data_IF_725630855611
#
_entry.id   IF_725630855611
#
_cell.length_a   1.000
_cell.length_b   1.000
_cell.length_c   1.000
_cell.angle_alpha   90.00
_cell.angle_beta   90.00
_cell.angle_gamma   90.00
#
_symmetry.space_group_name_H-M   'P 1'
#
loop_
_entity.id
_entity.type
_entity.pdbx_description
1 polymer ?
#
# COMPACT_ATOMS: atom_id res chain seq x y z
N UNK A 1 -5.44 5.54 -14.40
CA UNK A 1 -6.61 4.65 -14.33
C UNK A 1 -7.71 4.59 -13.40
N UNK A 2 -9.00 4.48 -13.65
CA UNK A 2 -10.03 4.45 -12.18
C UNK A 2 -10.82 3.39 -12.49
N UNK A 3 -10.98 2.34 -11.75
CA UNK A 3 -11.80 1.06 -11.96
C UNK A 3 -12.28 1.45 -10.84
N UNK A 4 -13.67 1.09 -10.71
CA UNK A 4 -14.75 1.15 -9.85
C UNK A 4 -16.42 0.64 -10.60
N UNK A 5 -17.48 0.03 -9.76
CA UNK A 5 -18.49 -0.07 -10.31
C UNK A 5 -19.45 1.41 -10.37
N UNK A 6 -19.20 2.08 -9.66
CA UNK A 6 -20.03 3.05 -8.83
C UNK A 6 -19.29 4.07 -9.94
N UNK A 7 -20.28 4.75 -10.65
CA UNK A 7 -20.06 6.17 -11.79
C UNK A 7 -19.63 7.11 -11.08
N UNK A 8 -20.23 7.36 -9.80
CA UNK A 8 -20.41 8.80 -8.88
C UNK A 8 -18.72 8.63 -8.40
N UNK A 9 -18.59 7.74 -8.07
CA UNK A 9 -17.12 7.28 -7.36
C UNK A 9 -15.90 8.00 -8.23
N UNK A 10 -16.49 6.80 -9.70
CA UNK A 10 -15.37 7.46 -10.61
C UNK A 10 -15.01 8.86 -11.42
N UNK A 11 -16.25 9.43 -10.96
CA UNK A 11 -16.26 11.05 -11.44
C UNK A 11 -15.60 11.74 -10.55
N UNK A 12 -16.03 11.68 -9.75
CA UNK A 12 -15.67 12.36 -8.20
C UNK A 12 -13.95 12.36 -8.18
N UNK A 13 -13.18 10.83 -8.13
CA UNK A 13 -12.18 10.49 -7.92
C UNK A 13 -11.12 11.34 -9.64
N UNK A 14 -12.11 11.12 -10.85
CA UNK A 14 -11.47 12.10 -12.05
C UNK A 14 -11.30 13.30 -11.49
N UNK A 15 -12.03 14.12 -10.78
CA UNK A 15 -12.41 15.39 -10.71
C UNK A 15 -11.29 16.12 -9.78
N UNK A 16 -11.02 14.65 -8.76
CA UNK A 16 -10.01 15.25 -8.00
C UNK A 16 -8.35 14.77 -8.39
N UNK A 17 -8.49 14.12 -9.11
CA UNK A 17 -7.37 13.89 -10.15
C UNK A 17 -6.27 15.04 -10.80
N UNK A 18 -7.51 15.37 -12.00
CA UNK A 18 -7.71 16.28 -13.21
C UNK A 18 -7.44 17.56 -12.37
N UNK A 19 -8.19 17.98 -11.11
CA UNK A 19 -7.37 19.31 -10.72
C UNK A 19 -6.23 19.77 -10.12
N UNK A 20 -5.84 18.71 -9.60
CA UNK A 20 -3.94 18.63 -9.48
C UNK A 20 -3.05 19.07 -10.73
N UNK A 21 -3.65 19.05 -12.05
CA UNK A 21 -2.88 19.45 -13.03
C UNK A 21 -1.56 18.92 -13.49
N UNK A 22 -1.11 17.16 -13.40
CA UNK A 22 -0.14 16.96 -13.23
C UNK A 22 -0.51 15.50 -13.06
N UNK A 23 -1.71 14.91 -13.34
CA UNK A 23 -2.21 13.36 -13.10
C UNK A 23 -3.38 13.44 -14.04
N UNK A 24 -3.11 13.01 -15.11
CA UNK A 24 -4.25 12.64 -16.68
C UNK A 24 -4.69 11.22 -15.65
N UNK A 25 -5.99 10.89 -16.14
CA UNK A 25 -7.09 9.57 -15.72
C UNK A 25 -6.89 9.45 -17.09
N UNK A 26 -5.97 8.25 -17.50
CA UNK A 26 -6.31 7.25 -19.22
C UNK A 26 -7.33 6.56 -19.71
N UNK A 27 -8.20 6.33 -18.47
CA UNK A 27 -9.17 5.58 -18.74
C UNK A 27 -10.03 5.23 -17.13
N UNK A 28 -11.33 4.54 -17.88
CA UNK A 28 -12.28 4.16 -16.73
C UNK A 28 -12.51 2.49 -16.79
N UNK A 29 -13.14 2.00 -15.87
CA UNK A 29 -13.51 0.64 -16.14
C UNK A 29 -14.68 0.87 -14.91
N UNK A 30 -15.74 -0.40 -15.55
CA UNK A 30 -16.63 -0.44 -13.83
C UNK A 30 -16.63 -1.99 -13.96
N UNK A 31 -15.75 -2.73 -14.32
CA UNK A 31 -15.33 -3.96 -14.09
C UNK A 31 -14.33 -4.71 -14.18
N UNK A 32 -14.12 -5.91 -13.55
CA UNK A 32 -12.48 -6.68 -13.74
C UNK A 32 -12.26 -7.05 -14.97
N UNK A 33 -13.31 -7.48 -15.97
CA UNK A 33 -12.66 -7.11 -17.05
C UNK A 33 -12.48 -6.15 -17.88
N UNK A 34 -13.04 -5.30 -17.88
CA UNK A 34 -13.10 -3.71 -18.78
C UNK A 34 -11.52 -3.22 -17.85
N UNK A 35 -11.18 -3.46 -16.92
CA UNK A 35 -10.14 -3.12 -16.15
C UNK A 35 -8.76 -4.21 -16.89
N UNK A 36 -8.75 -4.80 -17.34
CA UNK A 36 -8.20 -5.64 -18.52
C UNK A 36 -7.75 -5.13 -19.78
N UNK A 37 -8.83 -4.72 -20.62
CA UNK A 37 -9.10 -4.56 -21.98
C UNK A 37 -8.42 -2.83 -21.70
N UNK A 38 -9.21 -2.38 -20.66
CA UNK A 38 -8.34 -0.48 -21.02
C UNK A 38 -6.85 -0.25 -20.72
N UNK A 39 -6.47 -1.39 -19.62
CA UNK A 39 -4.93 -1.59 -19.48
C UNK A 39 -4.20 -1.68 -20.72
N UNK A 40 -4.66 -2.22 -21.15
CA UNK A 40 -4.03 -2.84 -22.40
C UNK A 40 -4.00 -2.06 -23.90
N UNK A 41 -5.28 -0.85 -23.65
CA UNK A 41 -5.76 0.13 -24.46
C UNK A 41 -4.43 1.21 -24.01
N UNK A 42 -4.31 1.91 -22.71
CA UNK A 42 -4.29 3.06 -22.42
C UNK A 42 -2.63 3.02 -21.59
N UNK A 43 -2.00 1.63 -21.33
CA UNK A 43 -1.09 1.93 -20.46
C UNK A 43 -0.44 2.29 -19.73
N UNK A 44 -1.83 2.19 -18.66
CA UNK A 44 -1.50 3.51 -17.55
C UNK A 44 -0.28 3.17 -16.30
N UNK A 45 0.10 4.58 -15.55
CA UNK A 45 0.92 4.11 -14.67
C UNK A 45 0.52 3.36 -13.18
N UNK A 46 -0.81 3.88 -13.07
CA UNK A 46 -1.33 3.70 -11.96
C UNK A 46 -2.77 2.94 -11.99
N UNK A 47 -3.06 2.54 -11.60
CA UNK A 47 -4.54 1.88 -11.23
C UNK A 47 -4.97 2.02 -10.09
N UNK A 48 -6.50 3.02 -9.72
CA UNK A 48 -7.10 3.04 -8.60
C UNK A 48 -8.14 2.26 -8.70
N UNK A 49 -8.47 1.17 -7.77
CA UNK A 49 -8.97 -0.08 -8.20
C UNK A 49 -10.24 -0.46 -6.89
N UNK A 50 -11.10 -0.41 -7.50
CA UNK A 50 -12.19 -0.92 -6.17
C UNK A 50 -12.34 -2.57 -5.68
N UNK A 51 -11.97 -2.82 -4.80
CA UNK A 51 -12.07 -4.39 -4.36
C UNK A 51 -13.51 -5.30 -5.17
N UNK A 52 -14.50 -4.43 -5.11
CA UNK A 52 -16.04 -5.25 -5.39
C UNK A 52 -16.25 -4.92 -6.62
N UNK A 53 -15.94 -4.98 -7.69
CA UNK A 53 -16.72 -5.04 -9.39
C UNK A 53 -17.59 -6.40 -9.49
N UNK A 54 -18.30 -6.03 -10.38
CA UNK A 54 -19.19 -7.38 -11.43
C UNK A 54 -18.26 -8.17 -11.80
N UNK A 55 -18.62 -9.44 -12.24
CA UNK A 55 -17.56 -10.66 -13.00
C UNK A 55 -16.23 -11.07 -12.21
N UNK A 56 -14.91 -10.69 -12.48
CA UNK A 56 -13.99 -11.06 -11.49
C UNK A 56 -13.61 -9.40 -10.62
N UNK A 57 -13.10 -9.68 -9.69
CA UNK A 57 -13.27 -8.82 -8.70
C UNK A 57 -11.57 -8.02 -8.99
N UNK A 58 -11.67 -7.05 -7.92
CA UNK A 58 -10.48 -5.88 -8.13
C UNK A 58 -9.01 -6.79 -7.94
N UNK A 59 -9.25 -7.81 -7.17
CA UNK A 59 -8.27 -8.15 -6.18
C UNK A 59 -7.48 -9.67 -7.35
N UNK A 60 -8.45 -10.23 -7.94
CA UNK A 60 -8.00 -11.33 -9.39
C UNK A 60 -7.96 -9.97 -10.67
N UNK A 61 -8.67 -9.56 -10.73
CA UNK A 61 -8.11 -8.36 -11.64
C UNK A 61 -6.11 -7.66 -11.51
N UNK A 62 -5.79 -7.34 -9.99
CA UNK A 62 -4.58 -7.32 -10.11
C UNK A 62 -3.83 -8.20 -10.20
N UNK A 63 -4.20 -9.63 -9.70
CA UNK A 63 -3.56 -10.76 -9.65
C UNK A 63 -2.95 -10.87 -11.32
N UNK A 64 -4.33 -10.94 -12.47
CA UNK A 64 -4.21 -11.19 -13.50
C UNK A 64 -2.76 -10.28 -14.27
N UNK A 65 -3.40 -8.60 -13.96
CA UNK A 65 -2.09 -8.07 -14.32
C UNK A 65 -0.84 -8.28 -14.39
N UNK A 66 -0.73 -8.10 -12.54
CA UNK A 66 0.58 -9.08 -11.89
C UNK A 66 1.61 -10.09 -12.62
N UNK A 67 0.49 -11.15 -13.50
CA UNK A 67 0.93 -12.21 -13.40
C UNK A 67 1.68 -11.91 -15.34
N UNK A 68 1.09 -10.36 -15.21
CA UNK A 68 2.15 -9.98 -16.78
C UNK A 68 3.08 -9.13 -16.98
N UNK A 69 3.07 -8.48 -15.95
CA UNK A 69 4.32 -7.47 -16.10
C UNK A 69 5.02 -8.07 -14.49
N UNK A 70 6.53 -7.85 -14.43
CA UNK A 70 7.54 -8.02 -13.42
C UNK A 70 6.84 -7.09 -12.24
N UNK A 71 7.12 -7.30 -10.92
CA UNK A 71 6.84 -6.84 -9.56
C UNK A 71 6.78 -5.22 -9.29
N UNK A 72 8.05 -5.20 -10.79
CA UNK A 72 8.34 -3.12 -10.49
C UNK A 72 7.76 -2.52 -11.65
N UNK A 73 6.76 -2.87 -12.72
CA UNK A 73 6.58 -3.03 -13.95
C UNK A 73 5.05 -2.68 -13.67
N UNK A 74 4.89 -1.09 -14.20
CA UNK A 74 3.38 -0.47 -14.46
C UNK A 74 2.81 -1.94 -14.81
N UNK A 75 1.50 -1.89 -15.00
CA UNK A 75 0.59 -0.48 -14.28
C UNK A 75 1.01 -1.28 -12.42
N UNK A 76 1.34 0.13 -11.26
CA UNK A 76 0.89 -0.28 -10.43
C UNK A 76 -0.60 0.05 -9.20
N UNK A 77 -0.58 -0.83 -8.98
CA UNK A 77 -2.33 -0.78 -8.53
C UNK A 77 -2.56 -0.23 -7.09
N UNK A 78 -3.61 0.61 -7.01
CA UNK A 78 -4.02 0.81 -5.34
C UNK A 78 -5.34 0.79 -5.49
N UNK A 79 -5.11 -0.37 -4.27
CA UNK A 79 -6.56 -0.91 -3.87
C UNK A 79 -7.97 0.26 -3.39
N UNK A 80 -8.94 0.60 -3.70
CA UNK A 80 -9.76 1.09 -3.00
C UNK A 80 -10.79 0.25 -2.18
N UNK A 81 -10.64 0.38 -0.70
CA UNK A 81 -11.64 -0.33 -0.18
C UNK A 81 -12.79 0.78 0.69
N UNK A 82 -13.78 0.14 1.32
CA UNK A 82 -14.68 0.85 2.24
C UNK A 82 -14.16 0.21 3.90
N UNK A 83 -14.29 0.90 4.77
CA UNK A 83 -13.90 0.58 5.76
C UNK A 83 -14.05 -1.11 6.08
N UNK A 84 -14.65 -2.19 5.59
CA UNK A 84 -14.99 -3.09 6.67
C UNK A 84 -14.04 -4.86 6.57
N UNK A 85 -13.29 -5.13 5.72
CA UNK A 85 -12.59 -5.85 5.04
C UNK A 85 -11.27 -6.31 5.12
N UNK A 86 -10.27 -7.08 6.13
CA UNK A 86 -9.61 -7.08 6.62
C UNK A 86 -9.01 -8.43 5.60
N UNK A 87 -9.66 -9.29 5.17
CA UNK A 87 -9.48 -10.36 3.76
C UNK A 87 -9.27 -9.97 2.97
N UNK A 88 -9.71 -8.66 2.38
CA UNK A 88 -9.17 -7.94 1.05
C UNK A 88 -7.55 -7.42 1.29
N UNK A 89 -7.19 -6.83 2.03
CA UNK A 89 -6.17 -5.97 2.05
C UNK A 89 -5.05 -7.10 2.31
N UNK A 90 -5.36 -8.66 2.63
CA UNK A 90 -4.34 -9.35 2.93
C UNK A 90 -4.09 -9.97 1.21
N UNK A 91 -5.22 -10.26 0.92
CA UNK A 91 -5.85 -10.81 -0.57
C UNK A 91 -5.13 -9.81 -1.46
N UNK A 92 -5.38 -8.19 -1.32
CA UNK A 92 -4.86 -7.83 -2.64
C UNK A 92 -2.98 -7.84 -2.49
N UNK A 93 -2.25 -7.65 -1.18
CA UNK A 93 -0.85 -7.48 -0.97
C UNK A 93 -0.27 -8.98 -2.26
N UNK A 94 -1.23 -10.46 -1.58
CA UNK A 94 -0.79 -11.18 -2.08
C UNK A 94 -0.82 -11.12 -3.66
N UNK A 95 -2.28 -10.44 -4.11
CA UNK A 95 -2.12 -10.36 -5.69
C UNK A 95 -1.21 -9.01 -6.41
N UNK A 96 0.25 -8.73 -5.23
CA UNK A 96 0.54 -7.70 -5.90
C UNK A 96 0.06 -6.20 -5.85
N UNK A 97 -0.36 -5.83 -5.10
CA UNK A 97 -1.25 -4.25 -4.84
C UNK A 97 0.55 -3.57 -4.65
N UNK A 98 0.37 -2.19 -5.10
CA UNK A 98 1.28 -1.60 -4.52
C UNK A 98 0.90 -0.30 -3.50
N UNK A 99 -0.45 -0.31 -3.29
CA UNK A 99 -1.18 0.79 -2.04
C UNK A 99 -2.26 -0.08 -1.69
N UNK A 100 -2.70 0.70 -1.21
CA UNK A 100 -4.42 0.51 0.43
C UNK A 100 -4.15 1.95 0.43
N UNK A 101 -6.05 1.99 -0.20
CA UNK A 101 -6.73 3.99 0.09
C UNK A 101 -8.03 3.60 1.12
N UNK A 102 -8.55 4.17 1.78
CA UNK A 102 -9.83 4.21 1.79
C UNK A 102 -10.72 5.02 0.60
N UNK A 103 -11.87 4.58 0.32
CA UNK A 103 -12.75 5.28 -0.67
C UNK A 103 -13.08 6.77 0.14
N UNK A 104 -12.93 7.13 1.22
CA UNK A 104 -12.56 8.66 1.91
C UNK A 104 -11.51 9.02 2.07
N UNK A 105 -10.34 8.50 1.75
CA UNK A 105 -9.33 9.28 1.77
C UNK A 105 -9.41 10.66 1.05
N UNK A 106 -8.88 11.59 1.34
CA UNK A 106 -9.08 13.37 1.30
C UNK A 106 -8.11 13.37 0.00
N UNK A 107 -8.70 14.03 -0.51
CA UNK A 107 -8.21 14.65 -1.90
C UNK A 107 -6.71 15.00 -2.45
N UNK A 108 -5.75 15.62 -1.30
CA UNK A 108 -5.00 15.67 -1.40
C UNK A 108 -3.80 14.44 -0.87
N UNK A 109 -4.27 13.26 -0.33
CA UNK A 109 -3.73 12.16 0.01
C UNK A 109 -3.89 11.29 -0.83
N UNK A 110 -5.19 10.97 -1.69
CA UNK A 110 -5.18 10.59 -2.79
C UNK A 110 -4.11 10.75 -3.98
N UNK A 111 -3.87 12.11 -4.36
CA UNK A 111 -3.44 12.21 -5.18
C UNK A 111 -1.67 12.21 -4.97
N UNK A 112 -1.39 12.26 -3.68
CA UNK A 112 0.21 12.38 -3.25
C UNK A 112 0.47 11.13 -3.22
N UNK A 113 -0.45 9.93 -2.94
CA UNK A 113 -0.27 8.29 -2.85
C UNK A 113 -0.22 7.62 -4.47
N UNK A 114 -1.10 8.36 -5.37
CA UNK A 114 -0.92 8.29 -6.69
C UNK A 114 0.72 8.42 -7.34
N UNK A 115 0.79 10.03 -6.64
CA UNK A 115 2.23 10.10 -7.20
C UNK A 115 3.08 9.46 -6.77
N UNK A 116 3.26 8.88 -5.47
CA UNK A 116 4.26 7.94 -4.76
C UNK A 116 3.96 6.53 -5.42
N UNK A 117 3.13 6.24 -5.44
CA UNK A 117 3.29 4.40 -6.41
C UNK A 117 3.64 4.74 -7.94
N UNK A 118 3.43 6.03 -8.45
CA UNK A 118 3.59 6.00 -9.80
C UNK A 118 5.39 5.94 -9.78
N UNK A 119 6.03 6.67 -8.87
CA UNK A 119 7.48 6.98 -7.94
C UNK A 119 8.20 5.21 -7.79
N UNK A 120 7.13 4.33 -8.05
CA UNK A 120 7.92 2.72 -7.51
C UNK A 120 7.58 2.73 -5.89
N UNK A 121 7.13 3.58 -5.13
CA UNK A 121 7.12 3.53 -3.56
C UNK A 121 5.77 2.93 -3.48
N UNK A 122 5.54 1.66 -2.15
CA UNK A 122 4.10 1.45 -1.50
C UNK A 122 3.52 2.08 -1.05
N UNK A 123 2.50 2.72 -0.61
CA UNK A 123 1.74 3.22 0.03
C UNK A 123 0.35 2.44 0.47
N UNK A 124 0.68 2.85 2.01
CA UNK A 124 -0.74 2.17 2.53
C UNK A 124 -1.42 2.90 3.93
N UNK A 125 -2.58 3.54 4.16
CA UNK A 125 -3.23 3.92 4.97
C UNK A 125 -2.99 3.90 6.30
N UNK A 126 -2.64 4.68 7.40
CA UNK A 126 -2.13 4.03 8.86
C UNK A 126 -3.55 3.36 9.19
N UNK A 127 -4.65 3.22 8.89
CA UNK A 127 -5.60 2.31 8.95
C UNK A 127 -6.01 1.25 8.70
N UNK A 128 -5.13 0.85 7.34
CA UNK A 128 -4.94 -0.47 6.45
C UNK A 128 -3.75 -1.14 7.83
N UNK A 129 -2.34 -0.43 7.53
CA UNK A 129 -1.89 -0.91 8.33
C UNK A 129 -1.76 -1.42 9.77
N UNK A 130 -2.43 -0.74 10.51
CA UNK A 130 -3.03 -1.37 11.86
C UNK A 130 -3.43 -2.54 11.88
N UNK A 131 -4.46 -2.46 11.12
CA UNK A 131 -5.11 -4.02 10.55
C UNK A 131 -4.04 -5.29 10.08
N UNK A 132 -3.14 -4.72 9.54
CA UNK A 132 -2.43 -5.46 8.58
C UNK A 132 -1.74 -6.19 9.91
N UNK A 133 -1.18 -5.56 10.99
CA UNK A 133 -0.50 -5.67 12.06
C UNK A 133 -1.15 -6.89 13.30
N UNK A 134 -2.48 -6.39 13.48
CA UNK A 134 -3.94 -6.95 13.97
C UNK A 134 -4.08 -8.37 13.69
N UNK A 135 -3.89 -8.79 12.20
CA UNK A 135 -4.38 -9.88 11.68
C UNK A 135 -2.96 -10.92 11.66
N UNK A 136 -1.83 -10.40 11.78
CA UNK A 136 -0.34 -10.81 11.59
C UNK A 136 -0.26 -11.37 13.57
N UNK A 137 -0.74 -10.64 13.90
CA UNK A 137 -0.68 -10.94 15.40
C UNK A 137 -1.66 -11.75 16.17
N UNK A 138 -2.36 -12.08 15.53
CA UNK A 138 -3.78 -13.02 15.99
C UNK A 138 -3.22 -14.47 15.43
N UNK A 139 -2.49 -14.69 14.12
CA UNK A 139 -2.40 -15.96 13.50
C UNK A 139 -0.64 -16.11 13.54
N UNK A 140 -0.17 -15.69 14.10
CA UNK A 140 1.35 -15.77 13.81
C UNK A 140 1.68 -17.36 14.94
N UNK A 141 2.24 -18.17 15.07
CA UNK A 141 2.39 -18.96 16.50
C UNK A 141 3.68 -18.25 16.99
N UNK A 142 3.54 -17.90 18.21
CA UNK A 142 4.72 -17.67 18.91
C UNK A 142 5.98 -18.42 18.83
N UNK A 143 6.61 -17.98 18.18
CA UNK A 143 7.97 -18.47 17.68
C UNK A 143 9.10 -17.58 18.96
N UNK A 144 9.36 -17.48 19.53
CA UNK A 144 10.42 -17.57 20.47
C UNK A 144 11.50 -17.41 19.57
N UNK A 145 11.44 -15.75 18.87
CA UNK A 145 13.34 -15.84 18.31
C UNK A 145 14.15 -15.35 18.67
N UNK A 146 15.46 -15.47 18.73
CA UNK A 146 16.08 -14.61 18.99
C UNK A 146 16.38 -13.50 18.69
N UNK A 147 16.71 -12.05 19.94
CA UNK A 147 17.17 -11.14 19.60
C UNK A 147 17.29 -10.28 18.59
N UNK A 148 18.24 -8.78 18.97
CA UNK A 148 17.66 -7.56 18.01
C UNK A 148 18.66 -8.45 16.75
N UNK A 149 18.50 -8.14 15.30
CA UNK A 149 19.15 -8.59 14.17
C UNK A 149 20.09 -7.83 14.39
N UNK A 150 21.41 -8.33 14.67
CA UNK A 150 22.89 -7.46 14.34
C UNK A 150 23.18 -6.13 13.67
N UNK A 151 22.59 -6.22 12.36
CA UNK A 151 22.74 -5.42 11.48
C UNK A 151 21.51 -4.22 11.33
N UNK A 152 21.01 -4.06 12.76
CA UNK A 152 20.24 -3.04 12.88
C UNK A 152 21.31 -1.90 14.47
N UNK A 153 21.17 -0.84 13.72
CA UNK A 153 21.60 0.16 15.44
C UNK A 153 20.20 0.11 16.25
N UNK A 154 20.96 0.67 16.82
CA UNK A 154 19.51 0.71 18.40
C UNK A 154 18.67 2.05 18.14
N UNK A 155 18.85 2.90 16.92
CA UNK A 155 18.30 3.65 17.14
C UNK A 155 16.95 3.12 15.68
N UNK A 156 17.49 2.18 14.72
CA UNK A 156 16.88 2.09 13.76
C UNK A 156 16.35 0.83 14.44
N UNK A 157 16.45 -0.02 15.58
CA UNK A 157 15.67 -0.83 16.35
C UNK A 157 14.38 -0.24 16.81
N UNK A 158 14.85 1.14 17.66
CA UNK A 158 13.54 1.61 18.37
C UNK A 158 12.74 1.62 17.03
N UNK A 159 13.03 2.68 15.89
CA UNK A 159 12.27 2.79 14.88
C UNK A 159 10.89 1.52 14.32
N UNK A 160 12.12 0.17 13.93
CA UNK A 160 11.21 -0.39 13.69
C UNK A 160 10.18 -1.58 14.64
N UNK A 161 10.80 -1.39 15.83
CA UNK A 161 9.55 -1.10 17.01
C UNK A 161 8.08 -0.82 16.61
N UNK A 162 8.65 0.95 16.10
CA UNK A 162 7.33 1.75 16.06
C UNK A 162 6.54 1.38 14.91
N UNK A 163 7.32 1.26 14.00
CA UNK A 163 6.86 0.83 12.48
C UNK A 163 5.77 -0.22 12.59
N UNK A 164 6.46 -1.30 13.54
CA UNK A 164 5.61 -2.61 14.10
C UNK A 164 4.53 -2.31 14.88
N UNK A 165 4.09 -1.16 15.38
CA UNK A 165 3.03 -0.83 16.30
C UNK A 165 2.01 0.46 15.46
N UNK A 166 2.58 0.41 14.18
CA UNK A 166 1.49 0.99 13.12
C UNK A 166 1.96 2.60 13.16
N UNK A 167 2.66 2.76 13.29
CA UNK A 167 2.71 4.55 13.67
C UNK A 167 3.64 4.99 12.14
N UNK A 168 2.92 6.69 11.34
CA UNK A 168 3.32 7.05 11.08
C UNK A 168 4.28 7.43 10.83
N UNK A 169 5.39 7.74 10.05
CA UNK A 169 6.55 8.45 10.06
C UNK A 169 6.55 9.91 10.72
N UNK A 170 5.39 10.69 10.63
CA UNK A 170 5.13 11.63 11.43
C UNK A 170 5.18 11.50 13.17
N UNK A 171 4.35 10.35 13.17
CA UNK A 171 4.43 9.52 14.66
C UNK A 171 5.42 9.45 15.14
N UNK A 172 6.29 8.83 14.69
CA UNK A 172 7.59 8.23 14.62
C UNK A 172 8.21 9.07 14.83
N UNK A 173 8.19 10.13 14.13
CA UNK A 173 9.30 11.60 14.44
C UNK A 173 8.99 12.00 15.98
N UNK A 174 7.23 12.35 16.07
CA UNK A 174 6.91 12.89 17.27
C UNK A 174 7.64 11.89 18.47
N UNK A 175 7.23 10.98 18.74
CA UNK A 175 7.53 9.92 19.95
C UNK A 175 9.44 9.71 19.84
N UNK A 176 9.97 10.02 18.79
CA UNK A 176 11.47 9.68 18.73
C UNK A 176 12.22 11.27 19.04
N UNK A 177 11.44 12.43 18.93
CA UNK A 177 11.99 13.76 19.33
C UNK A 177 12.92 14.00 17.96
N UNK A 178 12.62 13.79 16.74
CA UNK A 178 13.48 14.26 15.07
C UNK A 178 12.50 14.50 14.30
N UNK A 179 13.01 14.94 12.80
CA UNK A 179 12.34 15.07 11.63
C UNK A 179 11.70 14.36 11.51
N UNK A 180 10.17 14.42 10.25
CA UNK A 180 10.10 13.09 9.55
C UNK A 180 10.91 12.76 8.54
N UNK A 181 11.77 13.97 8.00
CA UNK A 181 13.15 13.43 7.15
C UNK A 181 13.77 12.13 7.36
N UNK A 182 14.44 12.79 8.95
CA UNK A 182 15.39 11.88 9.64
C UNK A 182 14.53 10.09 9.58
N UNK A 183 13.21 10.17 10.31
CA UNK A 183 12.38 8.59 9.84
C UNK A 183 12.52 8.50 8.78
N UNK A 184 12.50 8.90 8.20
CA UNK A 184 12.14 8.36 6.51
C UNK A 184 13.86 7.89 6.33
N UNK A 185 14.70 8.74 6.87
CA UNK A 185 15.69 7.86 6.31
C UNK A 185 16.17 6.65 6.95
N UNK A 186 15.97 6.83 8.51
CA UNK A 186 15.75 5.54 8.90
C UNK A 186 15.32 3.95 8.64
N UNK A 187 14.24 4.43 7.71
CA UNK A 187 13.43 3.45 7.54
C UNK A 187 13.90 3.08 6.30
N UNK A 188 14.03 3.56 5.57
CA UNK A 188 15.32 3.05 4.56
C UNK A 188 16.11 2.39 4.69
N UNK A 189 16.64 2.90 5.73
CA UNK A 189 18.22 2.35 6.25
C UNK A 189 17.83 0.84 6.47
N UNK A 190 16.74 0.89 7.44
CA UNK A 190 16.05 -0.73 7.85
C UNK A 190 15.68 -1.67 6.82
N UNK A 191 15.04 -1.08 5.83
CA UNK A 191 14.47 -2.31 4.60
C UNK A 191 15.64 -2.26 3.76
N UNK A 192 16.59 -1.68 3.52
CA UNK A 192 18.03 -2.07 3.10
C UNK A 192 18.93 -3.01 3.88
N UNK A 193 18.70 -2.70 4.80
CA UNK A 193 19.66 -3.47 5.67
C UNK A 193 19.36 -5.20 5.96
N UNK A 194 17.78 -5.01 6.16
CA UNK A 194 16.85 -6.50 6.71
C UNK A 194 16.51 -6.82 4.78
N UNK A 195 17.32 -6.30 3.59
CA UNK A 195 16.53 -6.71 2.92
C UNK A 195 15.09 -6.83 2.06
N UNK A 196 14.34 -5.76 2.72
CA UNK A 196 12.96 -5.81 2.60
C UNK A 196 12.40 -5.36 1.55
N UNK A 197 11.09 -4.91 1.09
CA UNK A 197 10.69 -4.67 -0.25
C UNK A 197 10.46 -3.00 0.58
N UNK A 198 9.62 -2.87 1.05
CA UNK A 198 8.84 -1.87 1.89
C UNK A 198 8.45 -1.71 3.63
N UNK A 199 7.73 -0.71 3.49
CA UNK A 199 7.10 -0.86 5.67
C UNK A 199 6.44 -1.93 6.10
N UNK A 200 5.83 -2.85 4.72
CA UNK A 200 4.51 -3.56 5.40
C UNK A 200 5.46 -5.15 5.84
N UNK A 201 6.52 -5.34 5.05
CA UNK A 201 7.22 -6.06 4.97
C UNK A 201 7.99 -6.26 6.41
N UNK A 202 8.46 -4.53 6.71
CA UNK A 202 8.98 -4.37 8.02
C UNK A 202 8.40 -4.68 8.94
N UNK A 203 6.99 -4.38 9.08
CA UNK A 203 6.14 -5.10 10.05
C UNK A 203 5.72 -6.34 9.94
N UNK A 204 5.90 -7.14 8.60
CA UNK A 204 5.98 -8.24 9.03
C UNK A 204 7.21 -9.15 9.86
N UNK A 205 8.20 -8.88 9.19
CA UNK A 205 9.49 -8.99 9.52
C UNK A 205 9.51 -8.75 11.46
N UNK A 206 9.35 -7.69 11.81
CA UNK A 206 9.35 -7.45 13.11
C UNK A 206 8.24 -8.56 14.03
N UNK A 207 6.85 -8.86 13.51
CA UNK A 207 6.20 -9.41 14.15
C UNK A 207 6.70 -10.55 14.08
N UNK A 208 7.23 -11.65 13.04
CA UNK A 208 7.86 -12.77 12.86
C UNK A 208 9.39 -13.00 13.90
N UNK A 209 9.62 -12.14 14.36
CA UNK A 209 10.91 -12.32 15.21
C UNK A 209 10.86 -11.63 16.38
N UNK A 210 9.26 -11.52 16.36
CA UNK A 210 9.11 -11.09 18.28
C UNK A 210 9.83 -9.78 18.55
N UNK A 211 10.27 -8.91 17.93
CA UNK A 211 10.47 -7.40 17.97
C UNK A 211 9.43 -6.43 18.23
N UNK A 212 8.35 -7.04 18.27
CA UNK A 212 6.73 -6.18 18.70
C UNK A 212 6.21 -7.09 19.26
#
# INVERSE_FOLDING_TARGET
>A
MIADDQTLVRTGFRMILEETGDIEVAGEAADGLDVLAVTAQTAPDVILMDVRMPGIDGIEATRRLRARSGPDDPPHVIILTTFDLDEYIYAGLHAGAAGFLLKDTLAADLAAAVRAVADGQNVAAPTVTRRLIRHFVGTAPRVAGPGIPTALTPREHQVLVLIAQGMSNAEIADALLITEGTTKTHVSRILTKLGLRDRIHAVIYAHQNGIA
#
